data_IF_169568872399
#
_entry.id   IF_169568872399
#
_cell.length_a   1.000
_cell.length_b   1.000
_cell.length_c   1.000
_cell.angle_alpha   90.00
_cell.angle_beta   90.00
_cell.angle_gamma   90.00
#
_symmetry.space_group_name_H-M   'P 1'
#
loop_
_entity.id
_entity.type
_entity.pdbx_description
1 polymer ?
#
# COMPACT_ATOMS: atom_id res chain seq x y z
N UNK A 1 -1.56 23.96 -12.11
CA UNK A 1 -1.89 22.58 -11.86
C UNK A 1 -0.45 22.19 -11.70
N UNK A 2 0.07 21.14 -10.49
CA UNK A 2 1.11 20.90 -9.59
C UNK A 2 1.59 19.22 -10.60
N UNK A 3 2.90 18.84 -10.14
CA UNK A 3 3.04 17.47 -11.12
C UNK A 3 2.10 16.45 -10.74
N UNK A 4 1.77 15.32 -11.33
CA UNK A 4 0.88 14.28 -11.08
C UNK A 4 1.69 13.50 -9.77
N UNK A 5 1.15 12.76 -8.90
CA UNK A 5 1.98 11.96 -8.25
C UNK A 5 2.00 10.62 -9.12
N UNK A 6 3.57 10.42 -8.28
CA UNK A 6 4.22 9.25 -9.35
C UNK A 6 3.65 7.70 -9.41
N UNK A 7 2.70 7.29 -9.03
CA UNK A 7 1.89 6.14 -9.18
C UNK A 7 0.25 6.78 -8.21
N UNK A 8 -0.81 6.15 -8.93
CA UNK A 8 -2.40 5.81 -8.50
C UNK A 8 -2.75 4.73 -7.60
N UNK A 9 -2.91 4.61 -6.52
CA UNK A 9 -3.75 3.84 -5.85
C UNK A 9 -5.00 3.48 -6.43
N UNK A 10 -5.56 2.21 -7.52
CA UNK A 10 -7.19 2.04 -7.36
C UNK A 10 -7.72 1.49 -6.65
N UNK A 11 -8.54 1.92 -5.89
CA UNK A 11 -9.14 0.69 -4.80
C UNK A 11 -10.71 0.21 -5.27
N UNK A 12 -10.00 -0.55 -6.03
CA UNK A 12 -11.10 -1.50 -6.46
C UNK A 12 -12.26 -1.95 -5.61
N UNK A 13 -12.17 -2.14 -4.10
CA UNK A 13 -12.89 -2.58 -3.40
C UNK A 13 -14.07 -1.37 -3.36
N UNK A 14 -13.92 -0.31 -3.49
CA UNK A 14 -14.60 1.05 -3.29
C UNK A 14 -15.43 1.27 -4.59
N UNK A 15 -14.63 0.42 -5.99
CA UNK A 15 -15.47 0.66 -6.89
C UNK A 15 -15.97 -0.14 -7.60
N UNK A 16 -16.53 -1.22 -6.85
CA UNK A 16 -17.02 -2.65 -6.99
C UNK A 16 -18.45 -2.14 -8.06
N UNK A 17 -19.44 -1.25 -7.62
CA UNK A 17 -20.59 -1.17 -8.00
C UNK A 17 -20.30 0.13 -9.56
N UNK A 18 -19.26 0.46 -9.99
CA UNK A 18 -19.34 1.11 -11.14
C UNK A 18 -17.99 0.22 -11.99
N UNK A 19 -17.62 -0.57 -11.84
CA UNK A 19 -16.64 -1.74 -12.04
C UNK A 19 -15.83 -0.85 -13.82
N UNK A 20 -17.22 -1.37 -14.32
CA UNK A 20 -17.31 -0.89 -16.05
C UNK A 20 -17.14 0.36 -16.47
N UNK A 21 -17.37 1.45 -15.79
CA UNK A 21 -17.39 2.86 -15.84
C UNK A 21 -16.15 2.68 -15.44
N UNK A 22 -15.37 2.50 -14.46
CA UNK A 22 -14.02 2.67 -13.84
C UNK A 22 -13.26 2.19 -15.25
N UNK A 23 -13.18 0.77 -15.69
CA UNK A 23 -12.42 0.53 -16.46
C UNK A 23 -12.46 1.24 -18.01
N UNK A 24 -13.23 1.91 -17.94
CA UNK A 24 -13.50 2.84 -19.48
C UNK A 24 -12.88 4.25 -19.27
N UNK A 25 -12.46 4.63 -17.94
CA UNK A 25 -11.91 5.88 -17.88
C UNK A 25 -10.46 5.80 -17.21
N UNK A 26 -9.97 4.42 -16.83
CA UNK A 26 -8.70 4.24 -16.28
C UNK A 26 -8.02 4.09 -17.18
N UNK A 27 -8.16 3.43 -18.77
CA UNK A 27 -7.83 3.70 -19.71
C UNK A 27 -7.44 4.91 -20.36
N UNK A 28 -7.99 5.97 -19.78
CA UNK A 28 -7.06 7.50 -20.26
C UNK A 28 -6.42 7.68 -19.05
N UNK A 29 -5.97 7.61 -18.02
CA UNK A 29 -5.04 7.90 -16.86
C UNK A 29 -3.61 7.61 -17.34
N UNK A 30 -3.00 8.71 -17.70
CA UNK A 30 -1.09 8.61 -17.91
C UNK A 30 -0.03 8.45 -16.78
N UNK A 31 -0.09 7.84 -15.54
CA UNK A 31 0.98 7.63 -14.91
C UNK A 31 0.26 5.93 -13.85
N UNK A 32 1.80 4.77 -13.48
CA UNK A 32 1.41 3.57 -13.46
C UNK A 32 0.16 3.49 -12.26
N UNK A 33 -0.27 2.55 -12.61
CA UNK A 33 -1.26 1.90 -11.41
C UNK A 33 -1.08 1.24 -10.98
N UNK A 34 -1.29 1.22 -8.90
CA UNK A 34 -1.23 0.56 -7.99
C UNK A 34 -2.97 -0.25 -8.13
N UNK A 35 -2.86 -1.23 -8.31
CA UNK A 35 -4.42 -2.18 -8.21
C UNK A 35 -4.81 -2.58 -7.01
N UNK A 36 -5.44 -2.31 -6.25
CA UNK A 36 -5.95 -2.77 -4.77
C UNK A 36 -7.54 -3.15 -4.50
N UNK A 37 -7.68 -4.33 -4.01
CA UNK A 37 -9.64 -4.85 -3.51
C UNK A 37 -8.70 -5.16 -2.05
N UNK A 38 -8.78 -4.33 -1.42
CA UNK A 38 -8.33 -4.47 0.45
C UNK A 38 -9.06 -5.24 0.90
N UNK A 39 -8.35 -6.44 1.48
CA UNK A 39 -9.61 -7.57 2.44
C UNK A 39 -10.06 -6.79 3.55
N UNK A 40 -11.62 -7.14 3.71
CA UNK A 40 -12.53 -6.69 5.06
C UNK A 40 -11.95 -6.05 6.22
N UNK A 41 -11.29 -7.10 6.75
CA UNK A 41 -10.52 -7.44 8.14
C UNK A 41 -9.60 -6.59 8.13
N UNK A 42 -8.73 -6.01 6.98
CA UNK A 42 -7.82 -4.75 6.76
C UNK A 42 -8.23 -3.58 6.29
N UNK A 43 -9.77 -3.41 6.40
CA UNK A 43 -10.05 -1.80 6.11
C UNK A 43 -10.53 -1.95 4.41
N UNK A 44 -10.98 -2.97 3.82
CA UNK A 44 -11.91 -2.80 2.81
C UNK A 44 -13.49 -2.00 2.50
N UNK A 45 -13.52 -1.91 1.61
CA UNK A 45 -14.54 -1.88 1.81
C UNK A 45 -15.93 -2.91 0.88
N UNK A 46 -17.01 -2.56 1.17
CA UNK A 46 -18.22 -3.26 0.34
C UNK A 46 -17.93 -5.27 0.67
N UNK A 47 -17.60 -5.39 2.06
CA UNK A 47 -17.47 -6.48 2.52
C UNK A 47 -17.57 -8.10 1.30
N UNK A 48 -16.35 -7.25 0.18
CA UNK A 48 -15.85 -8.62 -0.71
C UNK A 48 -15.29 -9.74 -0.52
N UNK A 49 -16.01 -11.23 -0.74
CA UNK A 49 -15.35 -12.32 -0.97
C UNK A 49 -14.28 -12.14 -1.60
N UNK A 50 -13.42 -13.59 -1.60
CA UNK A 50 -11.97 -14.02 -2.04
C UNK A 50 -12.00 -14.08 -3.45
N UNK A 51 -13.41 -14.62 -3.93
CA UNK A 51 -13.32 -14.24 -5.40
C UNK A 51 -13.81 -13.16 -6.20
N UNK A 52 -14.85 -12.48 -5.49
CA UNK A 52 -14.71 -11.06 -6.04
C UNK A 52 -13.60 -10.38 -5.80
N UNK A 53 -12.96 -10.70 -4.59
CA UNK A 53 -11.37 -9.28 -4.92
C UNK A 53 -10.67 -9.91 -6.28
N UNK A 54 -10.31 -11.27 -5.92
CA UNK A 54 -9.67 -12.23 -7.37
C UNK A 54 -9.99 -11.54 -8.68
N UNK A 55 -11.32 -11.51 -9.12
CA UNK A 55 -11.87 -11.44 -10.44
C UNK A 55 -11.48 -9.83 -10.45
N UNK A 56 -12.07 -8.87 -9.47
CA UNK A 56 -11.90 -7.37 -9.91
C UNK A 56 -10.33 -6.73 -10.44
N UNK A 57 -9.27 -7.57 -9.29
CA UNK A 57 -7.82 -7.70 -9.63
C UNK A 57 -7.21 -7.91 -10.99
N UNK A 58 -7.76 -9.34 -11.29
CA UNK A 58 -7.42 -10.15 -12.34
C UNK A 58 -7.66 -9.41 -13.55
N UNK A 59 -8.96 -8.78 -13.73
CA UNK A 59 -9.54 -8.15 -14.28
C UNK A 59 -8.43 -6.23 -14.75
N UNK A 60 -8.03 -5.61 -14.08
CA UNK A 60 -7.22 -4.37 -14.05
C UNK A 60 -5.92 -4.75 -14.21
N UNK A 61 -4.97 -6.26 -13.95
CA UNK A 61 -4.04 -6.69 -13.88
C UNK A 61 -3.33 -6.00 -15.18
N UNK A 62 -3.77 -6.09 -16.43
CA UNK A 62 -3.05 -5.80 -17.88
C UNK A 62 -3.04 -4.17 -17.23
N UNK A 63 -3.35 -3.63 -16.96
CA UNK A 63 -3.25 -2.05 -16.33
C UNK A 63 -2.58 -1.79 -15.26
N UNK A 64 -1.88 -2.74 -14.46
CA UNK A 64 -1.01 -2.23 -13.51
C UNK A 64 0.03 -2.29 -13.73
N UNK A 65 0.85 -1.38 -12.55
CA UNK A 65 2.52 -1.84 -12.34
C UNK A 65 2.27 -2.34 -11.11
N UNK A 66 1.71 -1.92 -10.26
CA UNK A 66 2.24 -3.19 -8.96
C UNK A 66 0.56 -3.55 -8.51
N UNK A 67 0.04 -4.77 -8.61
CA UNK A 67 -0.85 -5.20 -7.56
C UNK A 67 -0.53 -5.61 -6.03
N UNK A 68 -1.63 -4.49 -5.42
CA UNK A 68 -2.01 -5.38 -3.41
C UNK A 68 -2.77 -6.47 -3.08
N UNK A 69 -1.79 -7.34 -2.49
CA UNK A 69 -2.18 -8.34 -1.93
C UNK A 69 -1.79 -8.29 -0.12
N UNK A 70 -2.84 -8.51 0.49
CA UNK A 70 -2.81 -8.59 1.80
C UNK A 70 -1.88 -10.16 2.21
N UNK A 71 -0.75 -9.96 3.11
CA UNK A 71 -0.07 -11.09 3.34
C UNK A 71 -1.08 -12.52 3.67
N UNK A 72 -2.23 -11.65 4.69
CA UNK A 72 -2.80 -12.78 4.76
C UNK A 72 -3.98 -13.85 4.07
N UNK A 73 -4.04 -12.91 2.58
CA UNK A 73 -4.70 -13.34 1.18
C UNK A 73 -3.43 -14.02 0.50
N UNK A 74 -2.23 -13.77 0.44
CA UNK A 74 -1.47 -13.97 -0.21
C UNK A 74 -1.38 -16.05 -0.68
N UNK A 75 -1.89 -16.90 0.12
CA UNK A 75 -1.59 -18.16 0.34
C UNK A 75 -2.74 -18.18 -0.63
N UNK A 76 -4.07 -17.73 -0.39
CA UNK A 76 -5.03 -17.56 -1.61
C UNK A 76 -5.05 -16.95 -3.00
N UNK A 77 -4.13 -16.61 -3.09
CA UNK A 77 -4.36 -15.49 -4.61
C UNK A 77 -2.66 -15.52 -5.32
N UNK A 78 -2.39 -17.08 -4.84
CA UNK A 78 -1.15 -17.72 -5.27
C UNK A 78 -1.22 -17.99 -7.24
N UNK A 79 -2.01 -17.83 -7.45
CA UNK A 79 -2.05 -17.91 -8.76
C UNK A 79 -2.34 -16.63 -10.03
N UNK A 80 -2.97 -15.50 -8.87
CA UNK A 80 -2.84 -14.39 -9.35
C UNK A 80 -1.19 -13.54 -9.41
N UNK A 81 -1.11 -14.17 -8.08
CA UNK A 81 0.61 -13.56 -8.00
C UNK A 81 1.74 -13.87 -8.87
N UNK A 82 1.49 -15.33 -9.54
CA UNK A 82 1.77 -15.65 -10.64
C UNK A 82 1.64 -15.21 -11.47
N UNK A 83 0.69 -14.75 -12.14
CA UNK A 83 0.33 -14.26 -13.48
C UNK A 83 0.83 -12.53 -13.27
N UNK A 84 0.93 -12.20 -12.63
CA UNK A 84 1.14 -10.99 -12.26
C UNK A 84 2.64 -10.52 -12.60
N UNK A 85 3.19 -11.91 -12.17
CA UNK A 85 4.88 -11.94 -12.36
C UNK A 85 4.75 -11.89 -13.34
N UNK A 86 4.56 -13.05 -14.42
CA UNK A 86 4.17 -13.31 -15.80
C UNK A 86 4.04 -12.64 -16.68
N UNK A 87 3.00 -11.31 -16.36
CA UNK A 87 2.64 -9.80 -17.07
C UNK A 87 3.24 -8.92 -16.77
N UNK A 88 4.86 -9.19 -15.84
CA UNK A 88 5.69 -7.70 -15.76
C UNK A 88 4.72 -6.93 -14.22
N UNK A 89 4.23 -7.21 -13.87
CA UNK A 89 3.31 -6.82 -12.91
C UNK A 89 4.23 -6.55 -11.39
N UNK A 90 4.57 -6.03 -10.90
CA UNK A 90 4.98 -6.00 -9.47
C UNK A 90 4.09 -6.52 -8.35
N UNK A 91 4.21 -6.82 -7.18
CA UNK A 91 3.92 -7.37 -6.31
C UNK A 91 4.07 -6.49 -4.93
N UNK A 92 3.14 -5.47 -4.46
CA UNK A 92 3.00 -5.09 -3.17
C UNK A 92 2.37 -6.15 -2.38
N UNK A 93 3.11 -7.16 -1.51
CA UNK A 93 2.43 -7.66 -0.44
C UNK A 93 2.53 -6.81 0.57
N UNK A 94 0.99 -6.62 1.57
CA UNK A 94 0.80 -5.93 2.58
C UNK A 94 0.27 -6.44 3.71
N UNK A 95 0.73 -5.81 4.92
CA UNK A 95 -0.01 -5.65 6.33
C UNK A 95 -0.79 -4.47 6.82
N UNK A 96 -1.96 -4.50 7.38
CA UNK A 96 -2.68 -3.90 8.43
C UNK A 96 -2.96 -3.79 9.24
N UNK A 97 -2.13 -3.09 10.83
CA UNK A 97 -2.46 -3.47 11.74
C UNK A 97 -3.33 -2.30 12.47
N UNK A 98 -4.35 -1.79 12.59
CA UNK A 98 -5.23 -1.12 12.63
C UNK A 98 -5.54 -0.62 14.32
N UNK A 99 -5.02 -1.19 14.88
CA UNK A 99 -5.24 -1.00 16.59
C UNK A 99 -3.86 -0.69 17.29
N UNK A 100 -2.36 -1.29 16.49
CA UNK A 100 -1.27 -0.70 17.48
C UNK A 100 0.12 -1.23 16.33
N UNK A 101 1.11 -0.97 16.47
CA UNK A 101 2.44 -0.80 16.12
C UNK A 101 2.66 -2.30 16.72
N UNK A 102 3.10 -3.64 15.87
CA UNK A 102 3.69 -4.55 16.46
C UNK A 102 4.79 -4.57 16.97
N UNK A 103 5.80 -5.55 17.51
CA UNK A 103 6.83 -5.74 17.86
C UNK A 103 7.82 -5.85 16.53
N UNK A 104 9.27 -5.52 16.78
CA UNK A 104 9.70 -5.54 16.04
C UNK A 104 10.36 -7.19 15.44
N UNK A 105 10.22 -8.05 16.28
CA UNK A 105 10.39 -9.20 15.19
C UNK A 105 9.19 -10.01 14.67
N UNK A 106 8.31 -9.62 15.23
CA UNK A 106 6.79 -9.42 14.59
C UNK A 106 6.95 -9.07 13.07
N UNK A 107 6.88 -7.65 12.51
CA UNK A 107 7.25 -6.57 12.24
C UNK A 107 8.67 -7.27 10.62
N UNK A 108 9.40 -7.90 11.03
CA UNK A 108 10.70 -8.95 10.55
C UNK A 108 9.96 -9.91 10.05
N UNK A 109 9.19 -11.01 10.76
CA UNK A 109 8.25 -12.33 10.35
C UNK A 109 7.53 -11.73 9.30
N UNK A 110 6.66 -11.03 9.46
CA UNK A 110 5.90 -10.51 8.31
C UNK A 110 6.64 -10.03 6.97
N UNK A 111 7.79 -9.26 6.97
CA UNK A 111 8.92 -8.87 5.84
C UNK A 111 9.09 -10.29 5.31
N UNK A 112 9.18 -10.97 6.32
CA UNK A 112 10.03 -12.27 5.64
C UNK A 112 9.09 -13.13 4.68
N UNK A 113 8.14 -13.14 5.20
CA UNK A 113 6.70 -13.92 4.66
C UNK A 113 6.15 -13.42 3.25
N UNK A 114 6.60 -11.92 3.85
CA UNK A 114 5.62 -11.37 2.46
C UNK A 114 7.18 -11.76 1.38
N UNK A 115 8.26 -11.66 1.18
CA UNK A 115 9.46 -12.04 0.49
C UNK A 115 9.57 -13.43 -0.25
N UNK A 116 8.91 -14.66 0.78
CA UNK A 116 8.53 -15.87 0.24
C UNK A 116 7.22 -15.74 -0.47
N UNK A 117 6.34 -14.92 -0.75
CA UNK A 117 4.91 -14.74 -1.41
C UNK A 117 5.61 -13.95 -2.61
N UNK A 118 6.63 -13.65 -2.68
CA UNK A 118 7.38 -13.07 -3.66
C UNK A 118 7.10 -11.85 -3.96
N UNK A 119 6.98 -11.13 -2.55
CA UNK A 119 6.96 -9.45 -2.49
C UNK A 119 7.99 -8.52 -3.46
N UNK A 120 7.73 -7.55 -4.17
CA UNK A 120 8.41 -6.42 -4.70
C UNK A 120 9.15 -5.69 -3.84
N UNK A 121 7.54 -5.12 -2.83
CA UNK A 121 7.54 -4.53 -2.08
C UNK A 121 6.65 -5.09 -1.20
N UNK A 122 7.05 -4.91 0.30
CA UNK A 122 7.00 -5.10 1.29
C UNK A 122 6.07 -3.70 2.42
N UNK A 123 4.21 -4.12 2.01
CA UNK A 123 3.59 -3.10 2.16
C UNK A 123 3.22 -3.41 4.60
N UNK A 124 3.41 -2.19 4.83
CA UNK A 124 3.03 -1.90 6.30
C UNK A 124 2.32 -0.89 6.56
N UNK A 125 1.16 -0.56 7.32
CA UNK A 125 0.29 0.43 7.74
C UNK A 125 0.03 0.08 9.79
N UNK A 126 0.20 0.82 10.25
CA UNK A 126 0.37 0.75 11.56
C UNK A 126 -0.13 1.92 12.73
N UNK A 127 -1.30 1.28 13.30
CA UNK A 127 -1.69 2.80 14.61
C UNK A 127 -0.17 3.08 15.06
N UNK A 128 -0.32 4.39 14.80
CA UNK A 128 1.26 4.98 15.62
C UNK A 128 0.36 6.45 16.40
N UNK A 129 -0.35 5.66 17.46
CA UNK A 129 -0.80 7.10 18.67
C UNK A 129 0.03 7.60 19.52
N UNK A 130 1.12 7.16 19.68
CA UNK A 130 2.41 6.62 20.74
C UNK A 130 3.48 7.44 19.69
N UNK A 131 4.63 8.29 20.85
CA UNK A 131 5.91 8.16 20.51
C UNK A 131 6.63 7.13 19.86
N UNK A 132 6.53 5.71 20.98
CA UNK A 132 6.62 4.44 20.91
C UNK A 132 6.69 3.56 19.71
N UNK A 133 5.30 4.01 19.62
CA UNK A 133 4.65 3.58 18.03
C UNK A 133 5.55 3.97 17.05
N UNK A 134 5.50 4.92 16.89
CA UNK A 134 5.88 5.56 15.81
C UNK A 134 7.49 5.11 15.10
N UNK A 135 8.12 5.81 16.80
CA UNK A 135 9.89 5.26 16.59
C UNK A 135 10.08 3.89 16.32
N UNK A 136 9.23 2.95 16.80
CA UNK A 136 9.63 1.56 16.31
C UNK A 136 9.19 1.53 14.75
N UNK A 137 7.86 1.99 14.35
CA UNK A 137 7.88 1.49 12.58
C UNK A 137 8.96 2.38 11.71
N UNK A 138 9.50 3.63 12.72
CA UNK A 138 10.89 4.28 11.69
C UNK A 138 11.74 3.02 11.81
N UNK A 139 12.48 2.50 12.92
CA UNK A 139 13.27 1.73 13.25
C UNK A 139 13.16 1.00 11.95
N UNK A 140 11.90 -0.24 12.15
CA UNK A 140 11.64 -0.85 11.16
C UNK A 140 12.03 -0.57 9.37
N UNK A 141 11.23 0.21 9.40
CA UNK A 141 11.46 1.16 7.96
C UNK A 141 13.10 1.13 7.38
N UNK A 142 13.99 1.79 8.44
CA UNK A 142 15.38 2.31 7.96
C UNK A 142 16.37 0.85 8.29
N UNK A 143 15.81 -0.18 8.53
CA UNK A 143 16.21 -1.50 8.99
C UNK A 143 16.98 -1.57 7.22
N UNK A 144 18.42 -2.08 7.46
CA UNK A 144 19.14 -2.43 5.79
C UNK A 144 19.44 -4.13 5.85
N UNK A 145 18.88 -4.80 6.94
CA UNK A 145 18.99 -5.78 7.02
C UNK A 145 17.94 -6.98 6.09
N UNK A 146 16.84 -6.32 6.01
CA UNK A 146 15.49 -6.80 5.34
C UNK A 146 15.57 -6.99 3.67
N UNK A 147 15.68 -8.15 3.24
CA UNK A 147 15.62 -8.75 1.77
C UNK A 147 14.54 -8.22 1.33
N UNK A 148 13.34 -7.51 1.03
CA UNK A 148 12.83 -6.46 0.60
C UNK A 148 12.08 -5.01 0.93
N UNK A 149 11.92 -4.39 0.02
CA UNK A 149 11.94 -2.94 -0.07
C UNK A 149 10.71 -2.92 0.84
N UNK A 150 10.86 -1.70 1.86
CA UNK A 150 9.72 -1.54 3.16
C UNK A 150 8.77 -0.60 2.44
N UNK A 151 7.84 -0.51 2.00
CA UNK A 151 6.38 0.84 2.62
C UNK A 151 6.21 1.09 3.51
N UNK A 152 6.34 2.08 4.60
CA UNK A 152 5.62 2.19 5.73
C UNK A 152 5.16 3.29 6.17
N UNK A 153 3.81 3.23 7.00
CA UNK A 153 3.03 4.40 7.31
C UNK A 153 2.17 4.23 8.47
N UNK A 154 2.57 4.89 9.25
CA UNK A 154 1.09 5.31 10.27
C UNK A 154 -0.53 6.30 10.27
N UNK A 155 -1.24 5.26 10.40
CA UNK A 155 -2.27 5.76 10.78
C UNK A 155 -2.48 6.21 12.21
N UNK A 156 -3.78 7.57 12.70
CA UNK A 156 -3.90 7.70 13.96
C UNK A 156 -3.42 9.56 14.37
N UNK A 157 -3.22 9.18 15.58
CA UNK A 157 -2.51 10.53 16.18
C UNK A 157 -1.24 10.88 15.53
N UNK A 158 -0.46 10.55 15.32
CA UNK A 158 0.92 10.52 14.85
C UNK A 158 0.99 10.63 13.63
N UNK A 159 -0.18 9.58 12.63
CA UNK A 159 -0.23 9.17 11.04
C UNK A 159 0.42 10.39 10.31
N UNK A 160 0.08 11.90 10.58
CA UNK A 160 0.46 12.56 9.65
C UNK A 160 2.47 12.75 9.74
N UNK A 161 3.07 12.60 10.96
CA UNK A 161 4.07 12.71 11.41
C UNK A 161 4.95 12.08 10.67
N UNK A 162 4.19 10.48 10.87
CA UNK A 162 4.91 9.08 10.02
C UNK A 162 5.30 9.18 8.97
N UNK A 163 4.67 9.50 7.92
CA UNK A 163 4.83 9.80 6.39
C UNK A 163 6.11 10.91 6.30
N UNK A 164 5.85 11.63 6.81
CA UNK A 164 7.43 12.31 6.41
C UNK A 164 8.55 11.82 7.00
N UNK A 165 8.50 11.41 8.21
CA UNK A 165 9.42 11.11 8.90
C UNK A 165 9.90 9.36 8.25
N UNK A 166 8.93 8.50 7.84
CA UNK A 166 9.34 7.36 7.01
C UNK A 166 9.58 7.69 5.50
N UNK A 167 9.11 8.93 4.87
CA UNK A 167 9.77 9.11 3.70
C UNK A 167 11.53 9.60 3.59
N UNK A 168 11.76 10.22 4.86
CA UNK A 168 13.23 10.72 4.94
C UNK A 168 14.31 9.20 5.46
N UNK A 169 12.75 8.16 6.45
CA UNK A 169 13.50 6.96 6.48
C UNK A 169 13.58 6.09 5.69
N UNK A 170 13.71 6.12 4.27
CA UNK A 170 13.92 5.18 3.44
C UNK A 170 13.06 4.13 2.43
N UNK A 171 11.36 4.91 3.36
CA UNK A 171 10.17 4.11 2.87
C UNK A 171 10.16 3.90 1.51
N UNK A 172 10.24 3.22 0.35
CA UNK A 172 10.05 3.02 -0.85
C UNK A 172 8.77 3.54 -1.61
N UNK A 173 7.29 3.60 -0.89
CA UNK A 173 6.72 4.27 -1.41
C UNK A 173 5.81 5.01 -0.48
N UNK A 174 5.67 6.18 -0.63
CA UNK A 174 4.79 7.20 0.69
C UNK A 174 3.12 7.61 -0.07
N UNK A 175 2.32 7.10 0.88
CA UNK A 175 1.21 7.18 0.12
C UNK A 175 0.60 8.50 0.75
N UNK A 176 -0.49 9.02 -0.27
CA UNK A 176 -0.84 10.73 0.37
C UNK A 176 -2.19 10.63 -0.52
N UNK A 177 -2.84 11.58 -0.03
CA UNK A 177 -4.71 11.44 -0.64
C UNK A 177 -3.86 13.21 -1.98
N UNK A 178 -5.05 12.64 -3.09
CA UNK A 178 -5.08 13.79 -3.69
C UNK A 178 -5.87 14.79 -3.32
N UNK A 179 -6.74 14.99 -2.29
CA UNK A 179 -7.65 15.58 -1.57
C UNK A 179 -7.76 15.36 0.21
N UNK A 180 -9.13 15.47 0.38
CA UNK A 180 -9.37 14.94 2.22
C UNK A 180 -9.15 13.76 1.67
N UNK A 181 -8.11 13.60 3.09
CA UNK A 181 -7.58 11.96 3.39
C UNK A 181 -8.77 10.88 4.05
N UNK A 182 -9.50 9.88 3.70
CA UNK A 182 -10.09 9.25 4.19
C UNK A 182 -9.72 8.37 5.08
N UNK A 183 -8.23 8.60 5.58
CA UNK A 183 -7.59 7.40 6.48
C UNK A 183 -6.96 8.67 7.66
N UNK A 184 -7.12 7.94 8.91
CA UNK A 184 -6.76 9.29 9.80
C UNK A 184 -5.08 9.46 9.95
N UNK A 185 -4.98 10.58 10.11
CA UNK A 185 -3.37 11.16 10.07
C UNK A 185 -3.10 10.95 8.42
N UNK A 186 -3.43 10.97 7.29
CA UNK A 186 -3.64 10.35 5.82
C UNK A 186 -3.18 12.37 5.56
N UNK A 187 -1.60 12.70 5.22
CA UNK A 187 -1.65 13.95 4.66
C UNK A 187 -1.78 13.89 2.61
N UNK A 188 -2.19 15.18 2.35
CA UNK A 188 -2.74 15.22 0.68
C UNK A 188 -0.98 15.21 -0.08
N UNK A 189 -0.84 15.36 -0.79
CA UNK A 189 -0.34 15.30 -2.19
C UNK A 189 0.80 16.57 -1.87
N UNK A 190 -0.61 17.34 -1.54
CA UNK A 190 0.39 19.40 -1.62
C UNK A 190 1.23 19.64 -0.19
N UNK A 191 0.41 18.89 0.95
CA UNK A 191 0.94 18.78 2.15
C UNK A 191 2.48 18.39 2.26
N UNK A 192 2.29 17.03 1.38
CA UNK A 192 3.73 16.79 1.50
C UNK A 192 4.24 17.39 1.07
N UNK A 193 4.37 18.15 -0.40
CA UNK A 193 5.44 19.02 -1.42
C UNK A 193 5.64 20.26 -0.46
N UNK A 194 5.26 21.02 0.17
CA UNK A 194 5.36 21.98 1.07
C UNK A 194 6.26 22.14 1.76
N UNK A 195 6.67 20.53 2.75
CA UNK A 195 7.77 20.28 3.67
C UNK A 195 9.04 20.01 2.69
N UNK A 196 8.76 20.48 1.26
CA UNK A 196 10.09 20.13 0.36
C UNK A 196 10.77 18.51 0.64
N UNK A 197 9.74 17.45 0.92
CA UNK A 197 10.16 16.10 0.81
C UNK A 197 11.24 15.31 -0.58
N UNK A 198 12.10 15.10 -0.72
CA UNK A 198 12.17 14.73 -1.94
C UNK A 198 11.38 13.02 -2.57
N UNK A 199 10.78 13.12 -3.27
CA UNK A 199 10.38 11.28 -3.75
C UNK A 199 11.30 10.50 -3.62
N UNK A 200 10.75 9.38 -3.03
CA UNK A 200 11.97 8.61 -2.74
C UNK A 200 12.27 8.13 -3.93
N UNK A 201 14.08 7.34 -4.22
CA UNK A 201 14.28 7.70 -5.31
C UNK A 201 14.26 5.67 -5.54
#
# INVERSE_FOLDING_TARGET
>A
MGKPPDLFELRLDRFVRMIDQLEKKVSRLRPPLVITARHPLEGGANRLSQLQRHNLLARFLPRARYVDIELRSAPGFRSLLQLARKKNVRRIISVHHLKSTPSPGRLRAQAGAAKTHGADIFKVATRTDTPVQLARLIDFAAAKDLDVPVSAMGIGKLGAASRVLLACSGSALVYVSLGRGDVEGQISLQQLRTLGIPSPR
#
